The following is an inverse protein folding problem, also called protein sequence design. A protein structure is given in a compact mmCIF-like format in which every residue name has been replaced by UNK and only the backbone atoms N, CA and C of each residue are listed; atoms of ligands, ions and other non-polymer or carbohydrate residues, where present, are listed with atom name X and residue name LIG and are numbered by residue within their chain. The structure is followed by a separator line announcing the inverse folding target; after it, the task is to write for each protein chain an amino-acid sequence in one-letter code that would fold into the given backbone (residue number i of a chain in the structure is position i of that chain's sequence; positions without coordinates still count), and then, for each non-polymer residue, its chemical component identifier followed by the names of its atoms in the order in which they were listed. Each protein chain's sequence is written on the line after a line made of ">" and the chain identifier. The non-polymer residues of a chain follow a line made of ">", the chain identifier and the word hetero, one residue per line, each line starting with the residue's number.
data_IF_816732941125
#
_entry.id   IF_816732941125
#
_cell.length_a   1.000
_cell.length_b   1.000
_cell.length_c   1.000
_cell.angle_alpha   90.00
_cell.angle_beta   90.00
_cell.angle_gamma   90.00
#
_symmetry.space_group_name_H-M   'P 1'
#
loop_
_entity.id
_entity.type
_entity.pdbx_description
1 polymer ?
#
# COMPACT_ATOMS: atom_id res chain seq x y z
N UNK A 1 11.82 -43.93 6.26
CA UNK A 1 11.87 -43.39 7.64
C UNK A 1 11.85 -41.62 7.68
N UNK A 2 11.37 -40.98 8.01
CA UNK A 2 11.20 -39.44 7.83
C UNK A 2 11.85 -38.91 9.45
N UNK A 3 12.77 -38.11 9.31
CA UNK A 3 13.34 -37.76 10.51
C UNK A 3 12.26 -36.58 11.28
N UNK A 4 11.61 -36.50 12.49
CA UNK A 4 11.07 -35.82 13.17
C UNK A 4 12.32 -34.21 13.69
N UNK A 5 12.06 -33.00 12.20
CA UNK A 5 12.15 -31.84 12.85
C UNK A 5 11.75 -31.17 13.30
N UNK A 6 10.63 -30.80 14.55
CA UNK A 6 10.01 -30.21 14.93
C UNK A 6 10.28 -29.93 16.53
N UNK A 7 10.93 -28.93 16.17
CA UNK A 7 12.00 -28.73 17.68
C UNK A 7 12.67 -27.18 17.86
N UNK A 8 11.31 -26.45 18.05
CA UNK A 8 11.30 -24.76 17.75
C UNK A 8 11.21 -24.43 16.99
N UNK A 9 9.41 -24.61 16.31
CA UNK A 9 9.21 -23.24 15.20
C UNK A 9 9.21 -22.15 15.86
N UNK A 10 10.33 -21.09 15.16
CA UNK A 10 10.71 -19.31 15.47
C UNK A 10 9.65 -18.85 14.49
N UNK A 11 8.89 -18.52 15.30
CA UNK A 11 7.55 -17.43 14.39
C UNK A 11 8.22 -16.09 13.91
N UNK A 12 9.28 -15.43 13.23
CA UNK A 12 9.68 -14.52 12.72
C UNK A 12 8.25 -13.82 12.51
N UNK A 13 8.17 -12.57 13.55
CA UNK A 13 6.89 -11.71 13.12
C UNK A 13 6.95 -11.24 12.09
N UNK A 14 6.38 -10.79 11.01
CA UNK A 14 6.27 -9.82 10.06
C UNK A 14 5.91 -8.17 10.45
N UNK A 15 7.17 -7.54 9.60
CA UNK A 15 7.64 -6.33 9.27
C UNK A 15 6.23 -5.38 10.23
N UNK A 16 4.82 -5.91 9.84
CA UNK A 16 3.78 -5.29 9.70
C UNK A 16 3.12 -5.63 11.23
N UNK A 17 3.43 -6.19 12.02
CA UNK A 17 3.01 -6.58 13.26
C UNK A 17 4.18 -5.59 14.24
N UNK A 18 5.61 -5.17 13.52
CA UNK A 18 6.26 -4.62 14.52
C UNK A 18 6.96 -3.31 13.54
N UNK A 19 5.98 -2.21 13.62
CA UNK A 19 6.27 -1.09 12.80
C UNK A 19 7.24 0.01 13.68
N UNK A 20 7.04 -0.42 14.72
CA UNK A 20 7.67 0.78 16.18
C UNK A 20 9.16 0.26 15.96
N UNK A 21 9.62 -0.60 15.16
CA UNK A 21 11.18 -1.27 14.95
C UNK A 21 11.73 -0.40 13.54
N UNK A 22 10.76 0.00 12.63
CA UNK A 22 10.89 0.71 11.44
C UNK A 22 11.89 1.90 11.52
N UNK A 23 12.00 2.63 12.28
CA UNK A 23 13.11 3.75 12.19
C UNK A 23 14.42 3.16 12.52
N UNK A 24 14.71 2.58 13.46
CA UNK A 24 15.67 1.62 13.36
C UNK A 24 16.65 1.04 12.56
N UNK A 25 15.81 0.57 11.72
CA UNK A 25 15.79 -0.36 10.49
C UNK A 25 16.29 0.87 9.39
N UNK A 26 15.32 1.87 9.49
CA UNK A 26 15.58 2.51 8.13
C UNK A 26 17.30 3.31 8.56
N UNK A 27 17.66 3.40 9.95
CA UNK A 27 18.76 3.98 10.23
C UNK A 27 20.25 3.08 9.55
N UNK A 28 20.04 1.76 10.20
CA UNK A 28 20.69 0.75 9.90
C UNK A 28 20.87 0.38 8.40
N UNK A 29 19.97 0.29 7.21
CA UNK A 29 19.96 0.49 5.87
C UNK A 29 20.80 1.51 5.34
N UNK A 30 20.60 2.60 5.68
CA UNK A 30 21.03 3.73 5.20
C UNK A 30 22.60 3.89 5.72
N UNK A 31 23.12 3.21 6.59
CA UNK A 31 24.59 2.90 7.11
C UNK A 31 25.31 2.04 6.29
N UNK A 32 24.10 1.05 6.25
CA UNK A 32 24.67 -0.40 5.35
C UNK A 32 25.45 0.39 3.70
N UNK A 33 24.09 0.68 2.83
CA UNK A 33 24.28 1.39 1.73
C UNK A 33 25.15 2.27 1.75
N UNK A 34 24.97 3.38 2.66
CA UNK A 34 26.07 4.32 2.51
C UNK A 34 27.44 3.83 1.91
N UNK A 35 28.01 2.90 3.01
CA UNK A 35 29.19 1.66 3.11
C UNK A 35 29.57 1.16 1.90
N UNK A 36 28.71 0.35 1.20
CA UNK A 36 28.54 -0.67 0.15
C UNK A 36 28.38 0.28 -1.60
N UNK A 37 27.83 1.36 -1.20
CA UNK A 37 27.69 2.69 -2.41
C UNK A 37 28.63 3.69 -2.20
N UNK A 38 29.56 3.56 -1.28
CA UNK A 38 30.31 5.06 -1.31
C UNK A 38 29.40 6.36 -1.70
N UNK A 39 28.52 6.38 -0.71
CA UNK A 39 27.10 7.34 -0.67
C UNK A 39 27.31 7.93 0.96
N UNK A 40 26.65 9.27 0.76
CA UNK A 40 26.82 10.07 2.35
C UNK A 40 25.21 10.58 2.30
N UNK A 41 24.38 9.40 2.44
CA UNK A 41 22.85 9.82 2.62
C UNK A 41 22.79 9.90 4.26
N UNK A 42 22.34 11.08 5.05
CA UNK A 42 22.26 11.23 6.25
C UNK A 42 20.95 10.65 6.93
N UNK A 43 20.09 11.28 5.77
CA UNK A 43 18.79 10.26 6.42
C UNK A 43 17.41 10.33 5.29
N UNK A 44 16.50 10.65 5.89
CA UNK A 44 14.99 10.60 4.97
C UNK A 44 14.16 11.94 5.41
N UNK A 45 13.52 12.44 4.54
CA UNK A 45 12.67 13.39 4.89
C UNK A 45 11.61 13.29 5.39
N UNK A 46 10.65 14.00 6.67
CA UNK A 46 9.58 13.46 7.54
C UNK A 46 8.46 12.82 6.29
N UNK A 47 8.58 13.49 5.12
CA UNK A 47 7.62 12.87 4.19
C UNK A 47 7.83 10.90 3.96
N UNK A 48 8.81 10.83 3.41
CA UNK A 48 9.15 9.96 3.52
C UNK A 48 9.46 8.61 4.27
N UNK A 49 9.74 9.23 5.60
CA UNK A 49 9.63 8.73 6.76
C UNK A 49 8.00 7.90 6.88
N UNK A 50 7.38 9.43 6.94
CA UNK A 50 5.70 8.76 7.13
C UNK A 50 5.04 7.90 6.18
N UNK A 51 5.84 7.90 4.83
CA UNK A 51 5.25 7.05 3.31
C UNK A 51 5.68 5.69 3.82
N UNK A 52 6.72 5.37 4.26
CA UNK A 52 7.05 4.05 4.96
C UNK A 52 7.04 3.85 5.91
N UNK A 53 6.50 4.28 6.87
CA UNK A 53 6.22 3.77 8.29
C UNK A 53 4.54 3.20 7.79
N UNK A 54 3.96 3.70 7.01
CA UNK A 54 2.18 3.62 6.52
C UNK A 54 2.90 2.16 5.86
N UNK A 55 3.52 2.09 4.90
CA UNK A 55 3.34 0.61 4.01
C UNK A 55 3.95 -0.64 4.94
N UNK A 56 3.08 -1.55 4.00
CA UNK A 56 3.09 -2.79 4.82
C UNK A 56 4.51 -3.96 4.88
N UNK A 57 4.89 -3.59 3.89
CA UNK A 57 6.23 -4.33 3.51
C UNK A 57 5.77 -5.90 2.75
N UNK A 58 5.20 -6.52 1.93
CA UNK A 58 4.50 -7.88 1.95
C UNK A 58 5.79 -8.88 2.10
N UNK A 59 6.74 -7.94 1.57
CA UNK A 59 8.16 -8.73 1.39
C UNK A 59 9.16 -8.51 2.23
N UNK A 60 8.76 -8.45 3.39
CA UNK A 60 9.59 -7.89 4.74
C UNK A 60 10.12 -7.04 4.92
N UNK A 61 11.27 -7.50 5.72
CA UNK A 61 12.77 -7.39 5.87
C UNK A 61 13.52 -7.26 4.12
N UNK A 62 13.23 -8.25 3.57
CA UNK A 62 14.06 -8.05 2.05
C UNK A 62 13.69 -6.99 1.27
N UNK A 63 11.95 -6.70 1.49
CA UNK A 63 11.70 -5.71 0.82
C UNK A 63 11.64 -4.18 0.98
N UNK A 64 11.71 -4.33 2.65
CA UNK A 64 12.71 -3.18 2.90
C UNK A 64 13.83 -2.90 2.62
N UNK A 65 14.58 -3.59 2.61
CA UNK A 65 16.45 -3.56 2.28
C UNK A 65 16.22 -3.34 1.19
N UNK A 66 15.56 -3.93 -0.15
CA UNK A 66 15.77 -3.31 -1.70
C UNK A 66 14.96 -2.06 -1.61
N UNK A 67 14.30 -1.60 -0.92
CA UNK A 67 13.49 0.07 -0.86
C UNK A 67 14.98 1.03 -0.59
N UNK A 68 15.46 0.84 0.37
CA UNK A 68 16.37 1.76 0.84
C UNK A 68 17.78 1.34 -0.22
N UNK A 69 18.68 0.50 -0.78
CA UNK A 69 19.25 0.55 -1.73
C UNK A 69 18.86 1.22 -2.83
N UNK A 70 17.19 0.66 -3.74
CA UNK A 70 16.78 1.97 -4.93
C UNK A 70 17.24 3.31 -4.58
N UNK A 71 16.71 3.62 -3.09
CA UNK A 71 16.43 4.98 -2.66
C UNK A 71 18.00 5.77 -2.51
N UNK A 72 18.89 4.80 -1.99
CA UNK A 72 20.28 5.37 -1.86
C UNK A 72 20.92 5.65 -3.13
N UNK A 73 21.22 4.56 -4.39
CA UNK A 73 21.37 4.85 -5.70
C UNK A 73 20.63 6.20 -6.60
N UNK A 74 18.99 5.86 -6.35
CA UNK A 74 18.50 7.14 -6.98
C UNK A 74 19.22 8.72 -6.17
N UNK A 75 19.44 8.68 -4.93
CA UNK A 75 19.17 10.06 -4.05
C UNK A 75 20.73 10.72 -4.63
N UNK A 76 20.38 11.93 -4.79
CA UNK A 76 21.83 12.70 -5.40
C UNK A 76 22.08 13.81 -4.62
N UNK A 77 21.28 13.77 -3.03
CA UNK A 77 21.23 14.35 -1.86
C UNK A 77 21.86 13.70 -0.57
N UNK A 78 22.23 14.14 0.13
CA UNK A 78 22.22 14.15 1.92
C UNK A 78 20.88 13.42 2.49
N UNK A 79 20.32 13.84 1.81
CA UNK A 79 18.46 13.34 2.64
C UNK A 79 17.54 13.11 0.99
N UNK A 80 17.10 11.77 1.65
CA UNK A 80 16.42 10.81 0.54
C UNK A 80 14.82 11.39 0.25
N UNK A 81 14.49 12.21 -0.68
CA UNK A 81 13.44 12.98 -1.03
C UNK A 81 11.97 11.60 -1.19
N UNK A 82 10.61 12.44 -1.28
CA UNK A 82 9.30 11.59 -1.77
C UNK A 82 9.80 10.94 -3.33
N UNK A 83 10.35 12.03 -4.05
CA UNK A 83 10.46 11.87 -5.73
C UNK A 83 11.73 10.17 -5.54
N UNK A 84 12.74 10.06 -4.77
CA UNK A 84 13.43 9.00 -4.84
C UNK A 84 12.49 7.58 -4.29
N UNK A 85 11.52 7.75 -3.29
CA UNK A 85 10.58 6.96 -2.94
C UNK A 85 9.82 5.74 -4.27
N UNK A 86 10.25 5.03 -4.10
CA UNK A 86 9.39 4.06 -5.32
C UNK A 86 7.85 4.01 -5.58
N UNK A 87 7.52 4.28 -6.52
CA UNK A 87 5.80 4.94 -6.54
C UNK A 87 5.06 3.80 -5.69
N UNK A 88 5.38 2.27 -5.84
CA UNK A 88 4.38 1.38 -5.23
C UNK A 88 4.51 1.73 -3.54
N UNK A 89 5.20 1.94 -3.24
CA UNK A 89 5.47 2.87 -1.81
C UNK A 89 4.62 3.94 -2.02
N UNK A 90 4.87 5.42 -2.23
CA UNK A 90 4.45 6.45 -2.42
C UNK A 90 2.81 6.55 -2.25
N UNK A 91 1.99 5.36 -3.64
CA UNK A 91 0.72 5.22 -3.77
C UNK A 91 0.10 3.95 -3.05
N UNK A 92 0.95 3.70 -1.87
CA UNK A 92 -0.12 2.05 -1.01
C UNK A 92 -1.37 2.67 -0.80
N UNK A 93 -1.45 3.74 -0.01
CA UNK A 93 -3.02 4.00 0.49
C UNK A 93 -3.75 4.30 -0.82
N UNK A 94 -3.39 4.48 -1.81
CA UNK A 94 -4.29 4.56 -2.97
C UNK A 94 -4.51 3.46 -3.47
N UNK A 95 -3.43 2.63 -3.51
CA UNK A 95 -4.09 1.10 -4.26
C UNK A 95 -4.77 0.60 -3.41
N UNK A 96 -4.72 0.77 -1.34
CA UNK A 96 -5.38 0.04 -0.68
C UNK A 96 -6.71 0.87 -0.44
N UNK A 97 -7.18 1.47 -0.85
CA UNK A 97 -8.64 2.72 -1.08
C UNK A 97 -8.70 2.10 -2.32
N UNK A 98 -8.35 1.52 -2.96
CA UNK A 98 -9.00 0.93 -4.29
C UNK A 98 -9.02 -0.77 -4.41
N UNK A 99 -8.64 -1.41 -3.30
CA UNK A 99 -8.27 -2.75 -3.28
C UNK A 99 -8.80 -3.14 -2.09
N UNK A 100 -8.82 -2.40 -0.85
CA UNK A 100 -9.69 -3.25 0.73
C UNK A 100 -11.01 -3.83 0.14
N UNK A 101 -10.46 -5.01 0.05
CA UNK A 101 -11.68 -5.98 0.41
C UNK A 101 -12.60 -5.29 1.22
N UNK A 102 -13.76 -4.63 1.19
CA UNK A 102 -14.95 -3.89 2.06
C UNK A 102 -15.20 -5.11 3.02
N UNK A 103 -15.17 -5.04 4.18
CA UNK A 103 -15.81 -6.30 4.85
C UNK A 103 -16.76 -5.82 5.35
N UNK A 104 -17.44 -6.53 6.18
CA UNK A 104 -19.15 -5.82 6.33
C UNK A 104 -18.72 -5.12 7.59
N UNK A 105 -17.96 -5.24 8.39
CA UNK A 105 -17.34 -4.40 9.39
C UNK A 105 -17.36 -3.00 9.27
N UNK A 106 -16.33 -2.98 8.13
CA UNK A 106 -16.40 -1.74 7.49
C UNK A 106 -17.39 -0.51 6.73
N UNK A 107 -18.53 -1.29 6.79
CA UNK A 107 -19.30 -0.69 6.00
C UNK A 107 -20.90 -0.05 7.33
N UNK A 108 -20.56 -0.74 8.57
CA UNK A 108 -21.25 -0.80 9.76
C UNK A 108 -21.14 1.11 9.97
N UNK A 109 -21.83 1.92 10.25
CA UNK A 109 -21.91 3.29 10.70
C UNK A 109 -21.83 4.29 9.24
N UNK A 110 -21.74 3.88 8.18
CA UNK A 110 -21.42 4.50 6.88
C UNK A 110 -23.15 5.05 6.67
N UNK A 111 -22.84 6.23 6.36
CA UNK A 111 -24.35 6.49 5.48
C UNK A 111 -24.62 5.62 4.15
N UNK A 112 -26.18 5.30 3.75
CA UNK A 112 -26.43 4.37 2.71
C UNK A 112 -25.57 5.08 1.34
N UNK A 113 -25.34 6.45 1.48
CA UNK A 113 -25.06 6.77 0.24
C UNK A 113 -23.40 6.86 -0.66
N UNK A 114 -22.94 6.79 0.91
CA UNK A 114 -21.49 6.35 0.69
C UNK A 114 -21.04 4.83 0.32
N UNK A 115 -21.81 4.08 0.69
CA UNK A 115 -22.20 2.24 0.85
C UNK A 115 -22.13 1.93 -0.87
N UNK A 116 -23.10 3.18 -1.12
CA UNK A 116 -24.17 3.09 -2.41
C UNK A 116 -22.49 3.47 -3.62
N UNK A 117 -22.15 4.55 -3.02
CA UNK A 117 -21.22 5.00 -3.78
C UNK A 117 -19.93 3.99 -4.14
N UNK A 118 -19.89 3.51 -2.95
CA UNK A 118 -18.11 2.73 -2.82
C UNK A 118 -18.77 1.29 -3.69
N UNK A 119 -20.10 0.39 -3.37
CA UNK A 119 -20.54 -0.33 -4.47
C UNK A 119 -20.68 -0.09 -5.78
N UNK A 120 -21.09 0.94 -6.37
CA UNK A 120 -21.14 1.33 -7.87
C UNK A 120 -19.28 1.62 -8.55
N UNK A 121 -18.59 2.28 -7.39
CA UNK A 121 -17.27 2.38 -7.66
C UNK A 121 -16.72 1.02 -8.01
N UNK A 122 -16.54 0.07 -6.96
CA UNK A 122 -15.98 -1.36 -7.45
C UNK A 122 -16.51 -1.72 -8.34
N UNK A 123 -17.66 -2.26 -8.49
CA UNK A 123 -18.16 -2.89 -9.94
C UNK A 123 -17.98 -2.43 -10.69
N UNK A 124 -18.02 -1.03 -11.40
CA UNK A 124 -17.21 -0.24 -12.00
C UNK A 124 -15.89 -0.51 -12.54
N UNK A 125 -14.94 -0.66 -11.29
CA UNK A 125 -13.35 -1.33 -11.82
C UNK A 125 -13.23 -2.58 -12.07
N UNK A 126 -14.16 -3.60 -11.39
CA UNK A 126 -14.26 -4.96 -11.41
C UNK A 126 -14.52 -5.15 -12.95
N UNK A 127 -15.63 -4.35 -13.57
CA UNK A 127 -16.32 -4.78 -14.86
C UNK A 127 -15.36 -3.82 -15.83
N UNK A 128 -14.04 -3.58 -15.69
CA UNK A 128 -13.48 -2.11 -16.76
C UNK A 128 -14.00 -1.18 -17.21
N UNK A 129 -14.58 -0.66 -16.72
CA UNK A 129 -15.30 0.45 -16.24
C UNK A 129 -16.81 0.62 -17.32
N UNK A 130 -16.97 -0.87 -18.03
CA UNK A 130 -18.35 -0.90 -18.32
C UNK A 130 -19.39 -0.39 -17.90
N UNK A 131 -20.40 0.36 -18.44
CA UNK A 131 -21.66 1.11 -17.64
C UNK A 131 -22.91 -0.08 -17.64
N UNK A 132 -23.15 -0.49 -19.26
CA UNK A 132 -23.96 -1.75 -19.30
C UNK A 132 -24.07 -2.56 -18.20
N UNK A 133 -22.52 -3.35 -18.01
CA UNK A 133 -22.22 -4.69 -17.16
C UNK A 133 -22.69 -4.48 -16.06
N UNK A 134 -21.99 -2.77 -15.60
CA UNK A 134 -21.94 -2.74 -14.25
C UNK A 134 -23.68 -2.00 -14.12
N UNK A 135 -24.49 -1.82 -14.77
CA UNK A 135 -25.78 -1.59 -14.70
C UNK A 135 -26.97 -3.08 -14.22
N UNK A 136 -26.27 -3.89 -15.15
CA UNK A 136 -26.96 -5.23 -15.04
C UNK A 136 -26.68 -6.11 -13.69
N UNK A 137 -25.21 -5.62 -13.42
CA UNK A 137 -24.99 -6.59 -12.05
C UNK A 137 -25.50 -6.01 -11.00
N UNK A 138 -25.50 -4.67 -10.96
CA UNK A 138 -25.73 -3.85 -9.65
C UNK A 138 -27.64 -3.53 -10.24
N UNK A 139 -28.96 -4.81 -10.78
CA UNK A 139 -30.11 -4.70 -10.71
C UNK A 139 -30.49 -3.14 -11.11
N UNK A 140 -30.19 -2.22 -11.16
CA UNK A 140 -30.04 -0.94 -12.00
C UNK A 140 -29.99 -0.54 -13.44
N UNK A 141 -31.14 0.38 -13.89
CA UNK A 141 -31.51 0.66 -14.86
C UNK A 141 -29.75 1.61 -15.17
N UNK A 142 -29.27 1.28 -16.66
CA UNK A 142 -28.19 1.92 -17.13
C UNK A 142 -28.20 3.69 -17.04
N UNK A 143 -29.23 4.02 -17.10
CA UNK A 143 -29.83 5.67 -16.86
C UNK A 143 -29.81 6.06 -15.44
N UNK A 144 -30.13 4.95 -14.92
CA UNK A 144 -29.93 5.35 -13.61
C UNK A 144 -28.51 5.43 -12.52
N UNK A 145 -27.77 4.40 -13.05
CA UNK A 145 -26.16 4.18 -12.83
C UNK A 145 -25.96 5.61 -13.25
N UNK A 146 -25.46 5.87 -14.39
CA UNK A 146 -25.42 7.33 -15.40
C UNK A 146 -25.40 8.35 -14.39
N UNK A 147 -27.00 8.54 -13.84
CA UNK A 147 -27.58 9.78 -12.93
C UNK A 147 -26.29 9.51 -11.82
N UNK A 148 -26.29 8.32 -11.00
CA UNK A 148 -25.34 7.94 -9.89
C UNK A 148 -23.76 8.32 -9.95
N UNK A 149 -23.22 7.82 -11.33
CA UNK A 149 -21.97 8.13 -11.37
C UNK A 149 -21.90 9.59 -11.35
N UNK A 150 -22.68 10.57 -12.05
CA UNK A 150 -23.05 12.20 -11.88
C UNK A 150 -22.65 12.63 -10.64
N UNK A 151 -24.13 12.23 -9.85
CA UNK A 151 -24.38 12.32 -8.66
C UNK A 151 -22.98 12.37 -7.58
N UNK A 152 -22.31 11.45 -7.78
CA UNK A 152 -21.27 11.09 -6.71
C UNK A 152 -19.61 11.07 -7.50
N UNK A 153 -19.84 12.12 -8.68
CA UNK A 153 -18.40 12.55 -9.29
C UNK A 153 -17.81 11.40 -9.71
N UNK A 154 -17.98 10.32 -10.15
CA UNK A 154 -17.59 8.86 -10.66
C UNK A 154 -16.51 9.40 -11.96
N UNK A 155 -15.52 8.91 -12.46
CA UNK A 155 -15.21 9.39 -13.82
C UNK A 155 -14.68 7.88 -13.98
#
# INVERSE_FOLDING_TARGET
>A
MYFRLNVVEIKVPSLRERKQDLPLLFNYYIQKYNKELNRNVKGVSKEVENVLIKYDYPGNIRELSNIFENMIVFTNSEIIEIENVPKIVREYKSIIKNTESFTAESLIGMNIKEIEKIVIKLTLQKNGNSRKITADMLGISERGLRNKILEYGLK
#
